data_IF_762871949844
#
_entry.id   IF_762871949844
#
_cell.length_a   1.000
_cell.length_b   1.000
_cell.length_c   1.000
_cell.angle_alpha   90.00
_cell.angle_beta   90.00
_cell.angle_gamma   90.00
#
_symmetry.space_group_name_H-M   'P 1'
#
loop_
_entity.id
_entity.type
_entity.pdbx_description
1 polymer ?
#
# COMPACT_ATOMS: atom_id res chain seq x y z
N UNK A 1 -24.34 15.61 53.95
CA UNK A 1 -23.50 14.62 55.42
C UNK A 1 -22.61 13.99 54.28
N UNK A 2 -20.74 14.46 54.63
CA UNK A 2 -20.16 14.86 55.54
C UNK A 2 -19.00 15.71 55.16
N UNK A 3 -18.84 16.85 56.02
CA UNK A 3 -17.32 17.90 56.04
C UNK A 3 -16.01 17.36 56.68
N UNK A 4 -14.98 17.36 56.42
CA UNK A 4 -13.67 17.59 57.01
C UNK A 4 -12.66 18.37 56.43
N UNK A 5 -12.59 19.14 56.46
CA UNK A 5 -12.30 20.09 57.96
C UNK A 5 -10.44 19.56 58.33
N UNK A 6 -9.78 20.41 57.83
CA UNK A 6 -8.44 21.48 58.33
C UNK A 6 -7.75 20.38 58.89
N UNK A 7 -6.21 20.58 59.77
CA UNK A 7 -5.74 21.46 60.48
C UNK A 7 -4.67 21.89 60.12
N UNK A 8 -3.84 22.76 60.40
CA UNK A 8 -2.85 24.17 60.53
C UNK A 8 -2.15 23.90 61.59
N UNK A 9 -0.75 23.79 62.19
CA UNK A 9 0.00 24.26 63.11
C UNK A 9 1.35 24.21 63.09
N UNK A 10 2.06 24.96 62.32
CA UNK A 10 2.64 25.83 63.72
C UNK A 10 3.94 25.66 64.28
N UNK A 11 5.13 25.92 63.37
CA UNK A 11 6.24 26.89 64.20
C UNK A 11 7.09 26.43 65.28
N UNK A 12 8.39 25.98 65.10
CA UNK A 12 9.04 26.11 65.85
C UNK A 12 10.71 26.56 65.31
N UNK A 13 11.09 27.83 65.29
CA UNK A 13 12.86 28.32 64.71
C UNK A 13 13.71 27.11 65.83
N UNK A 14 14.81 26.68 65.29
CA UNK A 14 16.33 26.42 65.97
C UNK A 14 17.13 27.23 64.98
N UNK A 15 17.86 27.94 65.49
CA UNK A 15 19.10 28.29 64.99
C UNK A 15 20.26 27.19 64.94
N UNK A 16 20.63 26.96 64.34
CA UNK A 16 22.23 26.20 64.20
C UNK A 16 23.10 27.37 62.75
N UNK A 17 23.95 27.72 63.20
CA UNK A 17 24.95 28.26 62.72
C UNK A 17 25.96 27.24 62.38
N UNK A 18 26.48 27.02 61.19
CA UNK A 18 28.22 26.02 61.12
C UNK A 18 28.10 26.28 59.77
N UNK A 19 29.26 27.13 59.22
CA UNK A 19 29.85 27.53 58.17
C UNK A 19 30.60 25.62 57.91
N UNK A 20 30.49 25.40 56.61
CA UNK A 20 31.95 25.20 55.89
C UNK A 20 31.62 24.76 54.49
N UNK A 21 32.72 25.39 53.60
CA UNK A 21 32.76 24.59 52.07
C UNK A 21 32.08 25.08 51.06
N UNK A 22 32.26 26.64 50.82
CA UNK A 22 32.03 26.87 49.32
C UNK A 22 32.67 25.86 48.23
N UNK A 23 31.76 25.06 47.86
CA UNK A 23 31.98 24.11 46.46
C UNK A 23 30.72 25.04 45.52
N UNK A 24 31.01 25.26 44.54
CA UNK A 24 30.07 26.31 43.68
C UNK A 24 29.54 24.85 43.03
N UNK A 25 28.44 24.36 42.53
CA UNK A 25 27.98 23.60 42.06
C UNK A 25 26.96 24.66 41.35
N UNK A 26 27.69 24.46 40.31
CA UNK A 26 26.70 25.36 38.86
C UNK A 26 25.78 24.51 38.75
N UNK A 27 24.01 24.79 38.65
CA UNK A 27 23.52 24.04 38.51
C UNK A 27 23.60 23.46 36.43
N UNK A 28 24.09 22.66 36.52
CA UNK A 28 24.21 22.27 34.67
C UNK A 28 22.75 21.91 34.14
N UNK A 29 21.95 23.65 33.48
CA UNK A 29 21.11 22.64 32.61
C UNK A 29 21.50 22.09 31.46
N UNK A 30 21.50 20.59 31.75
CA UNK A 30 21.62 19.81 30.68
C UNK A 30 20.41 20.12 29.58
N UNK A 31 20.19 20.52 28.25
CA UNK A 31 19.63 20.95 27.48
C UNK A 31 18.70 19.61 27.08
N UNK A 32 17.18 19.26 26.91
CA UNK A 32 16.40 18.28 26.49
C UNK A 32 17.25 17.87 25.44
N UNK A 33 17.28 16.55 25.16
CA UNK A 33 18.06 15.91 23.57
C UNK A 33 17.71 16.48 22.66
N UNK A 34 18.02 17.02 22.09
CA UNK A 34 17.25 17.76 20.98
C UNK A 34 16.83 16.63 19.80
N UNK A 35 15.90 16.64 20.10
CA UNK A 35 15.84 15.62 18.69
C UNK A 35 15.95 16.14 17.65
N UNK A 36 17.07 15.91 17.22
CA UNK A 36 17.24 16.24 15.34
C UNK A 36 16.31 15.01 14.52
N UNK A 37 15.34 16.10 14.13
CA UNK A 37 14.30 15.65 13.81
C UNK A 37 15.10 15.13 12.33
N UNK A 38 14.74 14.07 12.30
CA UNK A 38 15.51 12.80 11.07
C UNK A 38 14.60 13.39 9.81
N UNK A 39 15.78 14.35 9.36
CA UNK A 39 15.51 14.37 7.38
C UNK A 39 15.04 13.30 6.68
N UNK A 40 13.37 13.55 6.22
CA UNK A 40 12.79 12.36 5.80
C UNK A 40 14.00 12.01 4.77
N UNK A 41 13.94 10.54 4.35
CA UNK A 41 14.91 9.35 3.77
C UNK A 41 14.48 10.67 2.55
N UNK A 42 15.72 10.97 1.72
CA UNK A 42 15.82 11.62 0.00
C UNK A 42 14.52 10.43 -0.33
N UNK A 43 13.78 10.97 -1.11
CA UNK A 43 12.77 10.07 -2.03
C UNK A 43 13.47 9.67 -3.14
N UNK A 44 13.21 8.35 -3.14
CA UNK A 44 13.54 7.11 -4.41
C UNK A 44 13.51 8.03 -5.39
N UNK A 45 14.09 8.09 -6.53
CA UNK A 45 13.53 8.14 -7.98
C UNK A 45 12.20 7.38 -8.25
N UNK A 46 11.70 6.95 -8.50
CA UNK A 46 10.48 6.43 -9.10
C UNK A 46 11.23 6.13 -10.87
N UNK A 47 11.36 5.10 -10.79
CA UNK A 47 12.17 4.41 -12.25
C UNK A 47 11.36 4.80 -13.08
N UNK A 48 11.91 5.30 -14.10
CA UNK A 48 11.00 5.60 -15.33
C UNK A 48 9.79 4.47 -15.44
N UNK A 49 8.36 4.93 -16.42
CA UNK A 49 7.62 3.88 -16.36
C UNK A 49 7.95 3.00 -16.99
N UNK A 50 8.48 2.63 -18.45
CA UNK A 50 8.72 1.52 -19.07
C UNK A 50 9.66 0.65 -18.26
N UNK A 51 10.32 0.54 -17.06
CA UNK A 51 11.21 -0.02 -16.25
C UNK A 51 10.47 -0.41 -15.02
N UNK A 52 9.42 -0.26 -15.15
CA UNK A 52 8.52 -0.56 -13.73
C UNK A 52 7.76 -2.66 -14.43
N UNK A 53 7.82 -2.79 -15.64
CA UNK A 53 7.35 -4.02 -15.80
C UNK A 53 6.17 -4.21 -16.31
N UNK A 54 5.55 -4.75 -16.38
CA UNK A 54 3.45 -5.13 -16.40
C UNK A 54 3.31 -5.04 -14.68
N UNK A 55 2.75 -4.82 -13.97
CA UNK A 55 2.04 -4.69 -12.91
C UNK A 55 1.03 -5.55 -12.62
N UNK A 56 1.32 -6.26 -11.89
CA UNK A 56 0.12 -7.27 -11.30
C UNK A 56 -0.02 -7.14 -9.80
N UNK A 57 -1.29 -6.83 -9.57
CA UNK A 57 -1.62 -6.69 -7.81
C UNK A 57 -2.34 -8.42 -7.48
N UNK A 58 -2.61 -8.87 -6.32
CA UNK A 58 -4.29 -9.30 -6.37
C UNK A 58 -3.47 -9.98 -5.51
N UNK A 59 -4.32 -11.84 -5.44
CA UNK A 59 -4.54 -12.87 -4.92
C UNK A 59 -2.94 -13.33 -4.42
N UNK A 60 -2.72 -14.05 -3.27
CA UNK A 60 -1.00 -14.74 -3.48
C UNK A 60 -1.83 -16.38 -4.02
N UNK A 61 -2.88 -16.66 -4.21
CA UNK A 61 -3.31 -17.98 -4.62
C UNK A 61 -2.77 -18.14 -6.10
N UNK A 62 -2.71 -17.12 -7.10
CA UNK A 62 -2.50 -16.85 -8.58
C UNK A 62 -1.30 -16.57 -8.86
N UNK A 63 -0.20 -16.68 -7.38
CA UNK A 63 1.32 -16.70 -7.75
C UNK A 63 1.97 -17.40 -8.84
N UNK A 64 1.68 -18.82 -8.20
CA UNK A 64 1.98 -20.05 -9.63
C UNK A 64 1.21 -20.04 -11.14
N UNK A 65 0.07 -19.22 -11.06
CA UNK A 65 -0.28 -18.92 -12.74
C UNK A 65 0.31 -17.81 -12.90
N UNK A 66 0.98 -17.13 -12.19
CA UNK A 66 1.30 -15.50 -12.73
C UNK A 66 2.68 -15.80 -13.14
N UNK A 67 3.55 -16.40 -12.76
CA UNK A 67 4.48 -16.87 -12.63
C UNK A 67 5.08 -17.74 -13.41
N UNK A 68 4.59 -18.39 -13.69
CA UNK A 68 4.25 -19.25 -15.16
C UNK A 68 4.19 -18.70 -16.58
N UNK A 69 3.17 -17.44 -16.70
CA UNK A 69 2.89 -17.51 -17.71
C UNK A 69 3.96 -16.54 -17.70
N UNK A 70 4.57 -15.39 -16.71
CA UNK A 70 5.84 -14.72 -16.82
C UNK A 70 7.12 -15.24 -17.32
N UNK A 71 6.93 -16.65 -16.97
CA UNK A 71 8.06 -17.92 -17.57
C UNK A 71 8.21 -18.04 -19.35
N UNK A 72 7.16 -17.76 -19.56
CA UNK A 72 6.39 -18.27 -21.03
C UNK A 72 6.57 -17.24 -22.03
N UNK A 73 6.41 -15.83 -21.18
CA UNK A 73 6.50 -14.66 -22.15
C UNK A 73 7.68 -14.11 -22.33
N UNK A 74 7.64 -14.04 -23.60
CA UNK A 74 8.85 -13.85 -24.48
C UNK A 74 9.15 -12.05 -24.35
N UNK A 75 8.56 -11.39 -23.59
CA UNK A 75 8.88 -9.89 -23.14
C UNK A 75 10.54 -9.61 -23.44
N UNK A 76 10.50 -8.07 -23.02
CA UNK A 76 12.14 -7.34 -23.08
C UNK A 76 11.95 -7.32 -21.55
N UNK A 77 13.38 -6.92 -20.49
CA UNK A 77 13.82 -6.54 -19.43
C UNK A 77 12.82 -5.36 -18.88
N UNK A 78 12.10 -4.55 -19.44
CA UNK A 78 11.14 -3.62 -19.17
C UNK A 78 9.69 -3.97 -19.04
N UNK A 79 9.62 -5.21 -19.75
CA UNK A 79 8.20 -5.51 -19.87
C UNK A 79 7.84 -6.84 -19.39
N UNK A 80 9.00 -6.88 -17.67
CA UNK A 80 8.54 -8.32 -17.23
C UNK A 80 7.42 -7.94 -16.28
N UNK A 81 6.41 -9.09 -16.59
CA UNK A 81 5.20 -9.22 -15.78
C UNK A 81 6.03 -9.23 -14.13
N UNK A 82 5.45 -9.01 -13.07
CA UNK A 82 5.91 -9.25 -11.61
C UNK A 82 4.19 -9.50 -10.70
N UNK A 83 4.32 -9.91 -9.55
CA UNK A 83 2.95 -9.88 -9.15
C UNK A 83 3.35 -9.23 -7.73
N UNK A 84 2.70 -8.27 -6.85
CA UNK A 84 2.36 -7.69 -5.91
C UNK A 84 1.29 -8.50 -4.95
N UNK A 85 1.47 -9.66 -4.40
CA UNK A 85 0.34 -10.17 -4.15
C UNK A 85 0.14 -10.27 -2.16
N UNK A 86 -0.78 -9.08 -2.37
CA UNK A 86 -1.31 -8.89 -1.12
C UNK A 86 -2.94 -8.84 -0.76
N UNK A 87 -3.13 -9.79 -1.65
CA UNK A 87 -4.54 -10.51 -1.64
C UNK A 87 -5.53 -9.77 -2.41
N UNK A 88 -6.55 -10.38 -2.74
CA UNK A 88 -7.91 -9.71 -4.11
C UNK A 88 -8.49 -8.67 -3.75
N UNK A 89 -8.47 -8.43 -2.50
CA UNK A 89 -9.58 -6.76 -2.04
C UNK A 89 -8.32 -5.93 -1.92
N UNK A 90 -7.15 -5.94 -1.64
CA UNK A 90 -6.10 -5.01 -1.23
C UNK A 90 -5.70 -4.70 -3.28
N UNK A 91 -5.74 -5.81 -3.79
CA UNK A 91 -5.49 -6.15 -5.39
C UNK A 91 -6.15 -5.01 -5.75
N UNK A 92 -7.49 -5.42 -5.58
CA UNK A 92 -8.71 -4.04 -6.43
C UNK A 92 -8.58 -3.13 -6.04
N UNK A 93 -8.02 -2.66 -4.88
CA UNK A 93 -8.42 -1.36 -4.24
C UNK A 93 -7.33 -0.23 -4.90
N UNK A 94 -5.83 -0.73 -4.71
CA UNK A 94 -5.19 -0.51 -5.95
C UNK A 94 -4.88 -0.26 -6.69
N UNK A 95 -5.53 -1.03 -7.73
CA UNK A 95 -5.88 -1.39 -9.32
C UNK A 95 -7.45 -0.47 -9.53
N UNK A 96 -8.21 -0.05 -8.87
CA UNK A 96 -9.08 0.59 -8.70
C UNK A 96 -8.77 2.16 -8.78
N UNK A 97 -7.42 2.00 -8.35
CA UNK A 97 -7.24 3.50 -7.56
C UNK A 97 -6.81 4.53 -8.60
N UNK A 98 -6.97 4.28 -10.16
CA UNK A 98 -6.49 5.13 -11.22
C UNK A 98 -6.45 4.49 -12.55
N UNK A 99 -5.53 5.30 -13.55
CA UNK A 99 -5.60 4.90 -14.79
C UNK A 99 -3.89 5.56 -15.44
N UNK A 100 -3.37 5.02 -16.13
CA UNK A 100 -2.26 5.40 -16.43
C UNK A 100 -1.32 4.76 -15.76
N UNK A 101 0.26 5.45 -15.61
CA UNK A 101 1.38 4.44 -15.32
C UNK A 101 1.96 4.54 -14.32
N UNK A 102 1.46 5.21 -13.18
CA UNK A 102 1.70 5.06 -11.37
C UNK A 102 0.32 3.95 -11.34
N UNK A 103 -0.18 3.22 -11.45
CA UNK A 103 -1.13 2.21 -10.99
C UNK A 103 -0.67 1.07 -11.64
N UNK A 104 -1.49 -0.07 -11.02
CA UNK A 104 -1.18 -1.66 -11.23
C UNK A 104 -1.98 -1.41 -12.77
N UNK A 105 -1.53 -2.79 -13.67
CA UNK A 105 -1.88 -3.24 -14.88
C UNK A 105 -3.24 -3.99 -15.28
N UNK A 106 -3.01 -4.92 -13.85
CA UNK A 106 -3.62 -6.02 -13.76
C UNK A 106 -3.99 -6.21 -12.77
N UNK A 107 -5.48 -7.16 -11.92
CA UNK A 107 -5.45 -7.70 -10.86
C UNK A 107 -5.52 -9.18 -11.03
N UNK A 108 -4.80 -9.66 -10.41
CA UNK A 108 -5.16 -11.74 -10.27
C UNK A 108 -5.99 -11.57 -9.27
N UNK A 109 -7.29 -12.62 -9.37
CA UNK A 109 -8.36 -12.70 -8.13
C UNK A 109 -7.87 -14.09 -8.39
N UNK A 110 -8.85 -14.57 -6.85
CA UNK A 110 -9.16 -16.08 -6.50
C UNK A 110 -11.21 -15.84 -6.09
N UNK A 111 -11.56 -14.78 -6.35
CA UNK A 111 -12.99 -15.00 -7.08
C UNK A 111 -13.13 -13.48 -7.78
N UNK A 112 -14.40 -13.53 -8.42
CA UNK A 112 -15.12 -13.12 -9.38
C UNK A 112 -14.81 -11.52 -8.56
N UNK A 113 -15.11 -10.90 -9.34
CA UNK A 113 -15.19 -9.17 -8.89
C UNK A 113 -16.29 -8.64 -8.16
N UNK A 114 -16.49 -7.93 -7.08
CA UNK A 114 -17.68 -7.71 -6.61
C UNK A 114 -17.95 -6.07 -6.97
N UNK A 115 -19.38 -6.23 -6.55
CA UNK A 115 -19.94 -5.15 -7.42
C UNK A 115 -19.40 -3.75 -6.78
N UNK A 116 -19.27 -4.18 -5.32
CA UNK A 116 -18.34 -2.50 -4.60
C UNK A 116 -17.10 -2.12 -5.51
N UNK A 117 -16.56 -3.66 -5.95
CA UNK A 117 -15.28 -3.20 -6.56
C UNK A 117 -15.53 -2.62 -7.84
N UNK A 118 -16.27 -3.18 -9.04
CA UNK A 118 -16.54 -2.68 -10.03
C UNK A 118 -17.03 -2.00 -9.89
N UNK A 119 -17.76 -1.23 -9.18
CA UNK A 119 -18.24 0.55 -8.82
C UNK A 119 -17.28 1.20 -8.64
N UNK A 120 -16.53 1.08 -7.81
CA UNK A 120 -14.74 1.91 -7.26
C UNK A 120 -14.32 1.99 -8.88
N UNK A 121 -14.20 0.95 -9.60
CA UNK A 121 -13.13 1.22 -11.13
C UNK A 121 -14.17 1.97 -11.87
N UNK A 122 -15.00 1.79 -11.91
CA UNK A 122 -16.06 2.25 -12.57
C UNK A 122 -16.31 3.93 -12.32
N UNK A 123 -16.17 4.32 -11.26
CA UNK A 123 -16.31 5.81 -10.83
C UNK A 123 -14.72 5.97 -11.08
N UNK A 124 -13.70 5.51 -10.73
CA UNK A 124 -12.38 5.89 -11.16
C UNK A 124 -12.26 6.16 -13.00
N UNK A 125 -13.57 5.69 -13.88
CA UNK A 125 -13.30 5.74 -14.86
C UNK A 125 -12.17 4.55 -15.76
N UNK A 126 -12.23 3.42 -14.93
CA UNK A 126 -11.91 2.22 -15.81
C UNK A 126 -12.47 1.56 -15.97
N UNK A 127 -12.64 1.00 -17.29
CA UNK A 127 -12.69 -0.54 -17.67
C UNK A 127 -12.36 -1.15 -17.68
N UNK A 128 -12.47 -2.41 -17.71
CA UNK A 128 -12.16 -3.97 -17.69
C UNK A 128 -12.41 -5.10 -18.35
N UNK A 129 -11.32 -5.68 -18.68
CA UNK A 129 -11.48 -6.84 -19.38
C UNK A 129 -11.45 -8.46 -18.62
N UNK A 130 -11.89 -9.07 -18.40
CA UNK A 130 -12.14 -10.14 -17.65
C UNK A 130 -11.31 -11.45 -17.74
N UNK A 131 -10.11 -12.51 -17.63
CA UNK A 131 -9.89 -13.61 -18.12
C UNK A 131 -10.07 -14.69 -17.48
N UNK A 132 -10.83 -15.48 -17.86
CA UNK A 132 -11.06 -16.70 -16.99
C UNK A 132 -9.88 -17.73 -16.97
N UNK A 133 -9.27 -18.05 -15.91
CA UNK A 133 -8.36 -19.34 -16.05
C UNK A 133 -8.84 -20.43 -15.20
N UNK A 134 -10.12 -20.60 -15.09
CA UNK A 134 -10.77 -21.84 -14.68
C UNK A 134 -11.70 -21.55 -13.15
N UNK A 135 -11.36 -22.55 -12.00
CA UNK A 135 -12.35 -22.05 -10.60
C UNK A 135 -11.02 -21.27 -9.72
N UNK A 136 -11.77 -20.53 -9.36
CA UNK A 136 -10.62 -19.31 -8.43
C UNK A 136 -9.89 -18.55 -8.93
N UNK A 137 -9.39 -18.50 -10.18
CA UNK A 137 -8.67 -17.58 -11.17
C UNK A 137 -9.26 -16.71 -12.04
N UNK A 138 -9.03 -15.65 -12.32
CA UNK A 138 -9.26 -14.73 -12.48
C UNK A 138 -8.45 -13.55 -12.88
N UNK A 139 -8.51 -12.82 -14.37
CA UNK A 139 -7.25 -11.84 -13.99
C UNK A 139 -7.84 -10.82 -14.98
N UNK A 140 -8.04 -9.55 -14.40
CA UNK A 140 -8.82 -8.28 -14.90
C UNK A 140 -7.40 -7.50 -15.64
N UNK A 141 -8.11 -6.90 -16.56
CA UNK A 141 -6.97 -6.01 -17.26
C UNK A 141 -7.47 -4.39 -17.23
N UNK A 142 -7.54 -3.60 -17.48
CA UNK A 142 -7.25 -2.26 -17.43
C UNK A 142 -7.46 -2.10 -18.67
N UNK A 143 -8.81 -2.19 -19.69
CA UNK A 143 -8.55 -1.57 -21.44
C UNK A 143 -7.81 -0.58 -21.48
N UNK A 144 -8.10 1.11 -21.03
CA UNK A 144 -7.07 1.55 -21.23
C UNK A 144 -5.01 1.31 -20.77
N UNK A 145 -5.12 0.43 -20.57
CA UNK A 145 -3.35 -0.15 -20.12
C UNK A 145 -2.99 -1.07 -21.72
N UNK A 146 -3.79 -1.35 -22.45
CA UNK A 146 -3.96 -2.53 -23.59
C UNK A 146 -3.12 -1.96 -24.33
N UNK A 147 -3.26 -0.50 -24.55
CA UNK A 147 -2.35 0.34 -25.72
C UNK A 147 -1.22 1.14 -25.17
N UNK A 148 -1.16 1.58 -23.52
CA UNK A 148 -1.10 2.78 -22.88
C UNK A 148 0.55 2.14 -22.55
N UNK A 149 0.37 1.06 -21.94
CA UNK A 149 1.39 0.42 -21.39
C UNK A 149 2.26 -0.83 -22.21
N UNK A 150 3.75 -0.83 -22.30
CA UNK A 150 4.31 -1.49 -23.18
C UNK A 150 4.04 -3.16 -22.95
N UNK A 151 4.22 -3.98 -23.32
CA UNK A 151 3.85 -5.11 -23.09
C UNK A 151 2.76 -5.75 -22.79
N UNK A 152 1.76 -5.23 -22.33
CA UNK A 152 0.48 -5.70 -21.76
C UNK A 152 -0.74 -6.40 -22.95
N UNK A 153 -0.61 -5.64 -23.92
CA UNK A 153 -1.16 -6.51 -24.97
C UNK A 153 -0.63 -7.72 -25.16
N UNK A 154 0.34 -7.81 -25.37
CA UNK A 154 1.40 -8.51 -25.91
C UNK A 154 1.34 -10.11 -25.05
N UNK A 155 1.36 -9.68 -23.41
CA UNK A 155 1.55 -10.69 -22.43
C UNK A 155 0.01 -10.72 -22.12
N UNK A 156 -0.91 -10.39 -22.96
CA UNK A 156 -2.36 -10.88 -22.60
C UNK A 156 -2.56 -11.72 -23.99
N UNK A 157 -2.53 -11.59 -25.08
CA UNK A 157 -2.37 -12.28 -25.86
C UNK A 157 -1.61 -13.70 -25.69
N UNK A 158 -0.30 -13.75 -25.26
CA UNK A 158 0.23 -14.86 -25.04
C UNK A 158 -0.47 -15.98 -24.46
N UNK A 159 -1.53 -15.46 -23.15
CA UNK A 159 -2.49 -16.96 -22.87
C UNK A 159 -3.14 -17.27 -23.50
N UNK A 160 -2.99 -16.51 -24.53
CA UNK A 160 -4.55 -17.80 -25.54
C UNK A 160 -5.72 -17.71 -25.12
N UNK A 161 -6.08 -16.65 -24.07
CA UNK A 161 -7.50 -16.68 -23.37
C UNK A 161 -8.12 -15.97 -23.93
N UNK A 162 -9.64 -16.08 -24.16
CA UNK A 162 -10.77 -15.09 -24.65
C UNK A 162 -10.96 -14.51 -23.67
N UNK A 163 -11.21 -12.94 -23.39
CA UNK A 163 -11.24 -11.65 -22.47
C UNK A 163 -12.87 -11.87 -22.57
N UNK A 164 -13.59 -11.45 -21.61
CA UNK A 164 -14.89 -10.93 -21.76
C UNK A 164 -14.95 -9.64 -21.07
N UNK A 165 -15.44 -8.62 -21.72
CA UNK A 165 -15.60 -7.16 -20.76
C UNK A 165 -16.34 -7.43 -19.42
N UNK A 166 -15.75 -6.20 -18.65
CA UNK A 166 -16.75 -6.48 -17.33
C UNK A 166 -18.04 -5.70 -17.68
N UNK A 167 -19.09 -6.58 -17.31
CA UNK A 167 -20.12 -5.63 -16.97
C UNK A 167 -20.74 -5.53 -15.27
N UNK A 168 -21.36 -4.53 -14.85
CA UNK A 168 -21.93 -4.96 -13.78
C UNK A 168 -22.59 -6.53 -13.11
N UNK A 169 -22.10 -6.81 -11.74
CA UNK A 169 -22.77 -7.84 -11.49
C UNK A 169 -23.76 -7.63 -11.05
N UNK A 170 -24.43 -8.70 -12.09
CA UNK A 170 -26.38 -8.56 -11.79
C UNK A 170 -26.50 -8.86 -10.21
N UNK A 171 -26.87 -7.96 -8.97
CA UNK A 171 -27.33 -8.03 -8.28
C UNK A 171 -27.92 -9.71 -7.37
N UNK A 172 -26.81 -10.61 -6.82
CA UNK A 172 -27.01 -11.30 -6.13
C UNK A 172 -26.73 -12.51 -6.58
N UNK A 173 -24.91 -12.46 -6.88
CA UNK A 173 -24.56 -14.02 -6.51
C UNK A 173 -23.42 -13.55 -5.61
#
# INVERSE_FOLDING_TARGET
MIRFSAPAGSMVLALAAAALLAGCQMPGTMPPPQQTAALPPPAVPKPPPEARGIWIVGSPALRGTVDQAAAKYNGGPDTKPHLDARGTAAGFRAFCGGVGLDHPDMVASDRPISAAEYKRCRTAGITLTEYDFGPKRFVYVKDSHMMAVPGVNDFVTSWSQTGKPVSAPTAGS
#
